data_IF_100558878653
#
_entry.id   IF_100558878653
#
_cell.length_a   1.000
_cell.length_b   1.000
_cell.length_c   1.000
_cell.angle_alpha   90.00
_cell.angle_beta   90.00
_cell.angle_gamma   90.00
#
_symmetry.space_group_name_H-M   'P 1'
#
loop_
_entity.id
_entity.type
_entity.pdbx_description
1 polymer ?
#
# COMPACT_ATOMS: atom_id res chain seq x y z
N UNK A 1 13.97 -2.75 -63.27
CA UNK A 1 14.20 -3.76 -62.59
C UNK A 1 15.63 -4.51 -62.21
N UNK A 2 16.75 -3.56 -61.74
CA UNK A 2 17.96 -4.43 -61.17
C UNK A 2 17.69 -3.74 -59.44
N UNK A 3 17.01 -3.05 -59.06
CA UNK A 3 16.41 -2.52 -57.88
C UNK A 3 15.37 -3.37 -56.96
N UNK A 4 14.56 -4.07 -58.04
CA UNK A 4 13.86 -4.93 -57.12
C UNK A 4 14.41 -6.42 -57.12
N UNK A 5 15.74 -6.71 -58.24
CA UNK A 5 15.66 -8.16 -57.21
C UNK A 5 16.83 -7.89 -56.05
N UNK A 6 17.44 -6.40 -55.91
CA UNK A 6 18.17 -6.23 -54.68
C UNK A 6 17.16 -6.24 -53.35
N UNK A 7 16.28 -5.67 -53.23
CA UNK A 7 15.12 -5.72 -52.52
C UNK A 7 14.87 -7.04 -52.06
N UNK A 8 14.57 -7.59 -53.11
CA UNK A 8 14.01 -9.22 -52.87
C UNK A 8 14.89 -9.84 -51.88
N UNK A 9 16.47 -9.75 -52.54
CA UNK A 9 17.43 -10.49 -51.63
C UNK A 9 17.80 -10.30 -50.24
N UNK A 10 17.43 -8.53 -49.95
CA UNK A 10 17.61 -8.41 -48.86
C UNK A 10 16.70 -8.40 -47.88
N UNK A 11 15.56 -8.59 -48.38
CA UNK A 11 14.44 -8.87 -47.26
C UNK A 11 14.51 -10.67 -47.15
N UNK A 12 15.21 -11.39 -48.10
CA UNK A 12 14.88 -13.45 -47.70
C UNK A 12 16.40 -13.59 -46.68
N UNK A 13 17.55 -12.18 -46.89
CA UNK A 13 18.58 -12.84 -45.82
C UNK A 13 18.13 -12.13 -44.69
N UNK A 14 17.33 -11.42 -44.36
CA UNK A 14 16.77 -10.55 -43.17
C UNK A 14 15.72 -11.38 -42.77
N UNK A 15 15.11 -12.21 -43.24
CA UNK A 15 13.87 -13.12 -42.94
C UNK A 15 14.73 -14.56 -42.36
N UNK A 16 15.65 -14.77 -43.08
CA UNK A 16 16.76 -15.77 -42.75
C UNK A 16 17.14 -15.74 -41.44
N UNK A 17 17.72 -14.21 -41.08
CA UNK A 17 18.50 -13.93 -40.20
C UNK A 17 17.58 -14.41 -38.72
N UNK A 18 16.39 -12.95 -39.06
CA UNK A 18 15.21 -13.36 -37.95
C UNK A 18 14.43 -14.48 -37.49
N UNK A 19 14.58 -15.91 -38.54
CA UNK A 19 13.86 -17.42 -38.11
C UNK A 19 15.14 -17.47 -37.80
N UNK A 20 16.79 -17.26 -37.61
CA UNK A 20 17.41 -18.42 -36.98
C UNK A 20 17.49 -17.65 -35.70
N UNK A 21 17.33 -16.46 -34.93
CA UNK A 21 17.27 -15.66 -34.06
C UNK A 21 16.07 -16.17 -33.10
N UNK A 22 14.83 -16.67 -33.58
CA UNK A 22 13.97 -16.93 -33.29
C UNK A 22 14.17 -18.58 -32.90
N UNK A 23 15.04 -19.43 -33.19
CA UNK A 23 15.53 -21.01 -33.50
C UNK A 23 16.12 -20.57 -31.70
N UNK A 24 17.21 -19.55 -32.00
CA UNK A 24 18.41 -19.94 -30.86
C UNK A 24 17.27 -19.24 -29.93
N UNK A 25 16.60 -18.19 -29.61
CA UNK A 25 15.89 -17.88 -28.42
C UNK A 25 14.55 -19.23 -27.86
N UNK A 26 13.92 -19.82 -28.85
CA UNK A 26 13.10 -20.69 -28.07
C UNK A 26 13.99 -22.35 -27.70
N UNK A 27 15.34 -22.22 -28.41
CA UNK A 27 16.29 -23.16 -27.26
C UNK A 27 16.38 -22.79 -26.30
N UNK A 28 16.98 -21.64 -25.71
CA UNK A 28 17.38 -20.48 -24.95
C UNK A 28 16.20 -21.21 -23.83
N UNK A 29 14.96 -20.34 -24.49
CA UNK A 29 13.84 -20.93 -23.20
C UNK A 29 13.46 -21.65 -22.95
N UNK A 30 13.74 -23.05 -23.78
CA UNK A 30 13.54 -24.36 -23.10
C UNK A 30 14.57 -25.09 -22.59
N UNK A 31 15.63 -24.37 -22.30
CA UNK A 31 16.84 -24.65 -21.66
C UNK A 31 16.76 -24.02 -20.45
N UNK A 32 16.09 -22.86 -20.14
CA UNK A 32 15.80 -21.97 -18.74
C UNK A 32 14.60 -22.79 -18.24
N UNK A 33 13.63 -23.62 -18.99
CA UNK A 33 12.25 -23.81 -18.45
C UNK A 33 12.80 -25.59 -17.99
N UNK A 34 13.63 -26.27 -18.58
CA UNK A 34 14.15 -27.10 -17.64
C UNK A 34 14.78 -27.27 -16.34
N UNK A 35 15.62 -26.13 -16.55
CA UNK A 35 16.51 -25.70 -15.48
C UNK A 35 15.93 -25.47 -13.95
N UNK A 36 15.23 -23.91 -14.24
CA UNK A 36 14.29 -23.16 -13.46
C UNK A 36 13.02 -23.75 -13.16
N UNK A 37 12.55 -24.35 -14.14
CA UNK A 37 11.07 -24.84 -14.06
C UNK A 37 9.98 -23.61 -15.09
N UNK A 38 8.53 -24.60 -15.43
CA UNK A 38 7.67 -23.49 -16.28
C UNK A 38 7.61 -22.27 -15.30
N UNK A 39 7.24 -20.99 -16.64
CA UNK A 39 6.95 -19.89 -16.13
C UNK A 39 8.53 -18.67 -15.54
N UNK A 40 9.63 -19.34 -15.52
CA UNK A 40 10.99 -18.87 -15.53
C UNK A 40 11.51 -17.48 -16.33
N UNK A 41 10.59 -17.51 -17.64
CA UNK A 41 10.67 -16.55 -18.46
C UNK A 41 9.68 -16.81 -19.08
N UNK A 42 8.67 -15.42 -19.21
CA UNK A 42 7.37 -15.55 -20.14
C UNK A 42 6.95 -14.03 -20.30
N UNK A 43 6.44 -13.94 -21.93
CA UNK A 43 6.13 -12.91 -22.48
C UNK A 43 5.20 -11.96 -21.87
N UNK A 44 5.26 -11.04 -21.98
CA UNK A 44 4.68 -9.93 -21.39
C UNK A 44 3.38 -9.85 -21.48
N UNK A 45 2.94 -10.41 -22.93
CA UNK A 45 1.44 -10.79 -23.51
C UNK A 45 0.79 -11.84 -23.11
N UNK A 46 1.68 -12.38 -22.48
CA UNK A 46 1.00 -13.48 -22.07
C UNK A 46 0.76 -13.70 -20.77
N UNK A 47 0.92 -12.92 -20.06
CA UNK A 47 0.91 -11.71 -19.38
C UNK A 47 -0.46 -11.95 -18.62
N UNK A 48 -1.98 -12.59 -18.51
CA UNK A 48 -3.20 -11.91 -18.89
C UNK A 48 -3.31 -11.11 -17.21
N UNK A 49 -3.66 -9.76 -17.63
CA UNK A 49 -4.14 -8.66 -16.55
C UNK A 49 -4.24 -9.44 -15.18
N UNK A 50 -3.46 -9.98 -14.42
CA UNK A 50 -3.09 -10.61 -13.36
C UNK A 50 -4.25 -9.48 -12.25
N UNK A 51 -5.34 -8.99 -12.36
CA UNK A 51 -6.11 -8.45 -10.89
C UNK A 51 -4.65 -8.65 -9.69
N UNK A 52 -4.65 -7.54 -9.29
CA UNK A 52 -3.67 -7.35 -7.83
C UNK A 52 -4.12 -7.22 -6.59
N UNK A 53 -4.53 -8.65 -5.81
CA UNK A 53 -4.44 -8.97 -4.50
C UNK A 53 -4.47 -8.13 -3.81
N UNK A 54 -5.24 -6.94 -2.99
CA UNK A 54 -5.16 -5.90 -1.96
C UNK A 54 -5.83 -6.18 -0.57
N UNK A 55 -5.10 -5.31 0.31
CA UNK A 55 -5.77 -5.52 1.30
C UNK A 55 -6.06 -4.30 1.96
N UNK A 56 -7.62 -3.88 2.20
CA UNK A 56 -8.30 -2.44 2.13
C UNK A 56 -8.02 -1.67 3.42
N UNK A 57 -7.44 -0.44 3.18
CA UNK A 57 -6.60 0.08 4.22
C UNK A 57 -7.92 0.81 5.31
N UNK A 58 -9.36 0.34 5.05
CA UNK A 58 -10.13 1.20 5.95
C UNK A 58 -10.33 2.55 6.31
N UNK A 59 -9.82 3.22 4.65
CA UNK A 59 -10.42 4.47 4.33
C UNK A 59 -10.14 3.87 2.79
N UNK A 60 -11.64 4.14 2.04
CA UNK A 60 -11.67 4.40 1.37
C UNK A 60 -11.22 5.49 0.49
N UNK A 61 -11.20 6.63 0.90
CA UNK A 61 -9.84 7.48 0.40
C UNK A 61 -8.74 7.31 -0.11
N UNK A 62 -8.47 6.81 0.53
CA UNK A 62 -6.67 5.77 0.65
C UNK A 62 -7.23 4.92 -0.38
N UNK A 63 -8.08 4.03 -0.12
CA UNK A 63 -7.79 2.70 -0.98
C UNK A 63 -7.61 3.29 -2.63
N UNK A 64 -9.08 4.31 -3.13
CA UNK A 64 -8.94 5.04 -4.13
C UNK A 64 -7.09 5.44 -4.58
N UNK A 65 -6.83 6.70 -3.44
CA UNK A 65 -5.88 7.07 -3.31
C UNK A 65 -4.55 6.08 -4.12
N UNK A 66 -4.40 4.87 -3.27
CA UNK A 66 -3.63 3.91 -4.17
C UNK A 66 -3.45 3.47 -5.41
N UNK A 67 -5.08 3.37 -6.29
CA UNK A 67 -5.13 3.24 -7.20
C UNK A 67 -5.45 2.17 -8.06
N UNK A 68 -5.20 0.79 -6.91
CA UNK A 68 -5.60 -0.38 -6.96
C UNK A 68 -6.66 -1.42 -6.01
N UNK A 69 -7.30 -0.24 -4.83
CA UNK A 69 -8.28 -0.47 -4.26
C UNK A 69 -7.81 -0.75 -2.65
N UNK A 70 -6.38 -0.74 -2.25
CA UNK A 70 -5.64 -1.00 -1.02
C UNK A 70 -4.64 -1.31 -1.04
N UNK A 71 -4.12 -2.02 0.16
CA UNK A 71 -2.15 -2.31 0.11
C UNK A 71 -2.31 -3.96 -0.90
N UNK A 72 -1.21 -3.74 -1.89
CA UNK A 72 -0.89 -4.53 -2.37
C UNK A 72 -0.33 -5.90 -1.64
N UNK A 73 -0.58 -7.11 -2.13
CA UNK A 73 -0.55 -8.03 -1.29
C UNK A 73 1.26 -9.05 -2.08
N UNK A 74 1.83 -9.34 -1.01
CA UNK A 74 2.84 -10.11 -1.77
C UNK A 74 4.04 -8.52 -1.50
N UNK A 75 3.97 -7.28 -0.97
CA UNK A 75 5.04 -6.34 -1.32
C UNK A 75 5.05 -5.72 0.31
N UNK A 76 5.85 -5.11 0.20
CA UNK A 76 6.31 -4.53 1.37
C UNK A 76 5.86 -2.87 1.19
N UNK A 77 4.97 -2.42 2.43
CA UNK A 77 4.44 -1.54 2.60
C UNK A 77 5.25 -0.29 3.91
N UNK A 78 5.45 1.43 3.19
CA UNK A 78 6.31 1.46 4.45
C UNK A 78 5.23 2.81 4.81
N UNK A 79 4.14 2.70 6.14
CA UNK A 79 3.51 3.94 6.81
C UNK A 79 4.72 4.89 7.31
N UNK A 80 5.10 5.90 7.22
CA UNK A 80 5.64 7.23 8.26
C UNK A 80 5.19 8.15 8.31
N UNK A 81 5.57 9.03 9.54
CA UNK A 81 4.97 10.36 9.77
C UNK A 81 5.43 10.63 10.81
N UNK A 82 4.99 12.10 11.39
CA UNK A 82 5.18 12.25 12.73
C UNK A 82 4.76 11.64 14.32
N UNK A 83 5.07 11.68 15.28
CA UNK A 83 4.34 11.15 16.36
C UNK A 83 2.97 11.45 16.66
N UNK A 84 1.82 10.54 16.31
CA UNK A 84 0.56 10.57 16.69
C UNK A 84 -0.79 10.77 15.61
N UNK A 85 0.64 10.67 14.49
CA UNK A 85 -0.07 10.99 12.95
C UNK A 85 -1.67 9.95 12.48
N UNK A 86 -1.44 8.68 13.38
CA UNK A 86 -2.43 7.78 13.11
C UNK A 86 -1.76 6.70 12.13
N UNK A 87 -0.63 6.58 12.38
CA UNK A 87 0.14 5.47 11.75
C UNK A 87 -0.14 3.97 11.97
N UNK A 88 0.17 3.82 13.91
CA UNK A 88 -0.47 2.47 14.21
C UNK A 88 -1.83 2.18 13.89
N UNK A 89 -3.13 3.72 14.33
CA UNK A 89 -4.48 3.43 13.97
C UNK A 89 -4.71 2.79 12.08
N UNK A 90 -4.06 2.98 11.28
CA UNK A 90 -4.34 2.87 10.01
C UNK A 90 -4.19 1.51 9.88
N UNK A 91 -2.69 0.91 10.34
CA UNK A 91 -2.08 -0.68 10.50
C UNK A 91 -3.21 -1.24 10.87
N UNK A 92 -3.80 -1.34 12.52
CA UNK A 92 -5.09 -1.80 12.78
C UNK A 92 -5.66 -1.84 12.28
N UNK A 93 -6.62 -1.01 11.39
CA UNK A 93 -7.56 -1.57 10.59
C UNK A 93 -7.35 -2.22 9.42
N UNK A 94 -6.19 -2.07 8.75
CA UNK A 94 -5.33 -2.83 7.55
C UNK A 94 -5.39 -4.73 7.97
N UNK A 95 -5.28 -4.15 9.63
CA UNK A 95 -4.87 -6.13 10.03
C UNK A 95 -6.61 -6.40 10.13
N UNK A 96 -7.58 -5.45 10.76
CA UNK A 96 -8.80 -5.90 10.83
C UNK A 96 -9.52 -6.39 10.06
N UNK A 97 -9.43 -5.17 8.76
CA UNK A 97 -9.80 -5.87 6.96
C UNK A 97 -9.01 -7.56 6.42
N UNK A 98 -7.93 -7.74 7.20
CA UNK A 98 -7.50 -8.61 6.65
C UNK A 98 -7.74 -10.02 7.28
N UNK A 99 -8.39 -9.92 8.72
CA UNK A 99 -8.92 -10.88 9.41
C UNK A 99 -10.22 -11.10 8.87
N UNK A 100 -10.96 -10.36 8.44
CA UNK A 100 -12.81 -9.76 7.79
C UNK A 100 -12.63 -10.84 6.56
N UNK A 101 -11.86 -10.51 5.96
CA UNK A 101 -11.29 -11.51 4.93
C UNK A 101 -10.58 -13.18 4.85
N UNK A 102 -10.80 -13.64 6.35
CA UNK A 102 -9.98 -14.33 6.91
C UNK A 102 -8.71 -14.93 6.62
N UNK A 103 -7.53 -13.59 6.41
CA UNK A 103 -6.60 -13.82 6.88
C UNK A 103 -5.63 -14.01 8.16
N UNK A 104 -4.34 -14.63 7.70
CA UNK A 104 -4.03 -14.73 9.58
C UNK A 104 -3.05 -13.72 9.10
N UNK A 105 -3.10 -12.50 10.70
CA UNK A 105 -2.07 -11.63 10.53
C UNK A 105 -0.93 -11.48 12.15
N UNK A 106 0.29 -10.95 11.65
CA UNK A 106 1.05 -11.17 12.90
C UNK A 106 1.44 -9.62 13.23
N UNK A 107 1.61 -9.38 14.38
CA UNK A 107 2.19 -7.92 15.00
C UNK A 107 3.34 -7.97 15.47
N UNK A 108 4.33 -7.28 15.16
CA UNK A 108 5.82 -7.38 15.51
C UNK A 108 5.66 -5.86 16.35
N UNK A 109 5.95 -6.42 17.82
CA UNK A 109 6.19 -4.77 18.78
C UNK A 109 7.19 -4.30 19.16
N UNK A 110 8.08 -4.01 18.60
CA UNK A 110 9.68 -3.80 18.82
C UNK A 110 9.08 -2.29 20.03
N UNK A 111 8.19 -1.46 20.46
CA UNK A 111 8.27 -0.44 21.13
C UNK A 111 7.59 -1.00 22.19
N UNK A 112 7.10 -1.87 22.57
CA UNK A 112 6.16 -3.18 23.54
C UNK A 112 5.40 -2.16 23.86
N UNK A 113 4.76 -1.36 22.84
CA UNK A 113 3.21 -0.56 22.99
C UNK A 113 1.96 -0.74 22.70
N UNK A 114 1.95 -2.31 22.32
CA UNK A 114 0.75 -2.88 21.35
C UNK A 114 -0.63 -2.54 22.67
N UNK A 115 -1.93 -1.56 22.53
CA UNK A 115 -2.78 -1.50 23.19
C UNK A 115 -4.22 -2.78 22.07
N UNK A 116 -3.91 -3.85 23.34
CA UNK A 116 -5.23 -4.62 22.43
C UNK A 116 -6.45 -4.36 22.51
N UNK A 117 -6.71 -3.75 24.02
CA UNK A 117 -8.37 -3.02 23.68
C UNK A 117 -8.18 -1.86 23.04
N UNK A 118 -7.08 -0.78 22.31
CA UNK A 118 -7.86 -0.06 21.59
C UNK A 118 -7.84 -1.06 19.87
N UNK A 119 -7.01 -1.86 20.11
CA UNK A 119 -6.74 -2.83 18.84
C UNK A 119 -8.34 -3.63 18.59
N UNK A 120 -8.38 -4.18 19.49
CA UNK A 120 -10.14 -4.33 19.47
C UNK A 120 -11.30 -3.86 19.37
N UNK A 121 -11.16 -2.71 19.54
CA UNK A 121 -12.23 -1.32 19.38
C UNK A 121 -11.93 -1.17 17.41
N UNK A 122 -11.02 -1.27 17.51
CA UNK A 122 -11.28 -0.81 16.01
C UNK A 122 -11.83 -2.33 15.20
N UNK A 123 -11.80 -3.20 15.65
CA UNK A 123 -12.11 -4.53 14.78
C UNK A 123 -11.12 -5.46 14.70
N UNK A 124 -10.13 -5.29 14.94
CA UNK A 124 -8.82 -6.48 15.24
C UNK A 124 -9.45 -7.79 16.11
N UNK A 125 -9.57 -9.06 16.10
CA UNK A 125 -9.77 -10.50 16.19
C UNK A 125 -8.61 -10.43 17.37
N UNK A 126 -8.64 -10.34 18.52
CA UNK A 126 -7.22 -10.11 19.57
C UNK A 126 -6.67 -11.91 19.71
N UNK A 127 -7.87 -12.57 19.61
CA UNK A 127 -7.32 -13.85 20.07
C UNK A 127 -7.07 -15.09 18.65
N UNK A 128 -7.05 -13.82 17.63
CA UNK A 128 -6.26 -14.58 16.54
C UNK A 128 -5.64 -13.77 15.62
N UNK A 129 -4.77 -12.86 16.73
CA UNK A 129 -3.73 -12.16 16.08
C UNK A 129 -2.46 -12.58 16.36
N UNK A 130 -1.28 -12.86 15.95
CA UNK A 130 -0.11 -13.58 16.60
C UNK A 130 0.92 -11.88 16.62
N UNK A 131 1.28 -11.77 18.13
CA UNK A 131 1.69 -11.13 18.68
C UNK A 131 3.26 -11.16 18.88
N UNK A 132 4.40 -10.36 18.57
CA UNK A 132 5.53 -10.86 19.17
C UNK A 132 6.04 -9.69 19.40
N UNK A 133 6.96 -9.85 20.33
CA UNK A 133 7.59 -8.67 21.54
C UNK A 133 9.33 -8.73 21.86
N UNK A 134 9.86 -8.63 20.25
CA UNK A 134 11.17 -8.91 20.55
C UNK A 134 11.97 -8.04 20.96
N UNK A 135 13.23 -8.58 21.83
CA UNK A 135 14.42 -8.06 22.21
C UNK A 135 15.28 -7.21 21.52
N UNK A 136 15.46 -7.51 20.54
CA UNK A 136 16.56 -7.41 19.50
C UNK A 136 16.10 -6.93 17.69
N UNK A 137 16.68 -6.52 17.22
CA UNK A 137 16.42 -6.09 16.21
C UNK A 137 16.52 -7.26 15.10
N UNK A 138 17.83 -7.78 15.57
CA UNK A 138 17.93 -9.44 14.82
C UNK A 138 16.67 -10.41 15.26
N UNK A 139 15.84 -10.79 16.17
CA UNK A 139 14.84 -11.44 16.42
C UNK A 139 13.95 -11.25 15.95
N UNK A 140 13.36 -9.50 16.05
CA UNK A 140 12.37 -9.32 14.89
C UNK A 140 12.23 -9.74 13.61
N UNK A 141 13.22 -9.51 12.99
CA UNK A 141 13.56 -9.68 11.99
C UNK A 141 13.56 -11.24 11.41
N UNK A 142 14.26 -11.69 12.02
CA UNK A 142 14.23 -13.48 11.99
C UNK A 142 12.91 -13.84 12.79
N UNK A 143 12.07 -13.76 13.41
CA UNK A 143 10.61 -13.85 13.49
C UNK A 143 9.93 -13.63 12.06
N UNK A 144 9.88 -12.57 11.79
CA UNK A 144 9.36 -12.22 10.41
C UNK A 144 9.55 -13.36 8.76
N UNK A 145 10.65 -12.95 8.85
CA UNK A 145 11.28 -13.94 7.79
C UNK A 145 10.84 -15.67 7.85
N UNK A 146 10.55 -15.79 9.56
CA UNK A 146 10.17 -17.31 9.41
C UNK A 146 8.77 -17.57 9.44
N UNK A 147 8.30 -16.43 9.89
CA UNK A 147 6.55 -16.61 9.71
C UNK A 147 6.11 -16.46 8.03
N UNK A 148 6.71 -15.52 7.61
CA UNK A 148 6.73 -15.14 5.27
C UNK A 148 6.56 -16.24 5.15
N UNK A 149 7.92 -17.03 5.68
CA UNK A 149 8.24 -18.19 4.73
C UNK A 149 7.71 -19.39 5.05
N UNK A 150 6.40 -19.27 5.91
CA UNK A 150 5.34 -20.67 6.79
C UNK A 150 4.23 -20.48 5.26
N UNK A 151 4.41 -19.30 4.74
CA UNK A 151 3.15 -19.22 3.84
C UNK A 151 1.76 -18.85 4.07
N UNK A 152 1.83 -18.95 5.28
CA UNK A 152 0.55 -18.65 6.30
C UNK A 152 -0.15 -17.52 6.65
N UNK A 153 0.40 -16.50 6.44
CA UNK A 153 0.67 -15.13 6.75
C UNK A 153 -0.42 -14.44 5.43
N UNK A 154 -1.26 -13.16 5.88
CA UNK A 154 -1.19 -12.38 4.99
C UNK A 154 -0.85 -11.12 4.55
N UNK A 155 -0.85 -11.18 6.39
CA UNK A 155 -0.48 -9.35 6.78
C UNK A 155 0.59 -9.86 7.93
N UNK A 156 1.77 -9.20 7.73
CA UNK A 156 3.02 -8.63 9.27
C UNK A 156 2.88 -7.16 9.17
N UNK A 157 3.01 -7.04 10.39
CA UNK A 157 3.41 -5.75 10.98
C UNK A 157 4.33 -5.67 11.80
N UNK A 158 5.33 -4.48 11.33
CA UNK A 158 6.59 -3.94 12.31
C UNK A 158 6.32 -2.92 13.06
N UNK A 159 6.11 -2.70 14.27
CA UNK A 159 6.00 -1.42 14.70
C UNK A 159 6.73 -0.75 16.22
N UNK A 160 8.23 -0.71 15.77
CA UNK A 160 8.38 0.38 14.56
C UNK A 160 9.49 0.19 13.89
N UNK A 161 10.23 0.16 13.13
CA UNK A 161 11.64 0.44 12.04
C UNK A 161 13.12 1.35 13.31
N UNK A 162 12.41 1.98 14.00
CA UNK A 162 12.97 2.85 14.91
C UNK A 162 13.37 2.56 15.99
N UNK A 163 12.74 0.93 16.77
CA UNK A 163 12.66 0.53 17.77
C UNK A 163 13.55 -0.96 17.78
N UNK A 164 14.09 -1.25 16.21
CA UNK A 164 14.93 -2.36 15.54
C UNK A 164 16.07 -2.09 15.88
N UNK A 165 16.62 -2.35 17.49
CA UNK A 165 18.25 -1.46 17.74
C UNK A 165 18.75 -3.18 17.46
N UNK A 166 20.27 -3.14 16.68
CA UNK A 166 21.19 -4.47 16.70
C UNK A 166 21.58 -4.76 18.02
N UNK A 167 21.57 -5.90 18.43
CA UNK A 167 21.95 -7.01 19.68
C UNK A 167 23.14 -6.37 19.89
N UNK A 168 24.03 -5.69 18.73
CA UNK A 168 25.39 -5.29 19.71
C UNK A 168 25.22 -4.12 19.87
N UNK A 169 24.44 -3.43 19.89
CA UNK A 169 24.24 -1.74 20.10
C UNK A 169 23.49 -2.25 21.86
N UNK A 170 22.84 -3.05 21.87
CA UNK A 170 21.99 -3.41 23.14
C UNK A 170 23.26 -4.00 24.13
N UNK A 171 24.16 -4.80 23.50
CA UNK A 171 25.64 -5.27 24.97
C UNK A 171 26.64 -4.72 24.87
N UNK A 172 26.72 -3.41 24.22
CA UNK A 172 27.62 -2.56 23.80
C UNK A 172 27.68 -1.44 25.14
N UNK A 173 28.69 -0.69 25.55
CA UNK A 173 28.81 0.00 26.61
C UNK A 173 28.29 1.57 26.18
N UNK A 174 27.62 2.10 26.88
CA UNK A 174 26.89 3.07 27.18
C UNK A 174 27.73 4.37 26.64
N UNK A 175 27.81 5.10 25.35
CA UNK A 175 28.42 5.81 24.49
C UNK A 175 29.59 5.08 23.43
N UNK A 176 29.40 3.52 23.29
CA UNK A 176 29.89 3.31 21.66
C UNK A 176 29.30 4.24 20.86
N UNK A 177 30.13 3.86 19.70
CA UNK A 177 29.50 4.23 18.47
C UNK A 177 29.12 3.31 17.32
N UNK A 178 27.75 2.90 17.50
CA UNK A 178 27.17 2.17 17.13
C UNK A 178 26.64 2.36 15.53
N UNK A 179 27.61 3.41 14.46
CA UNK A 179 26.85 4.25 13.73
C UNK A 179 26.79 2.58 12.36
N UNK A 180 24.81 2.95 11.74
CA UNK A 180 25.00 2.12 10.82
C UNK A 180 24.49 1.05 10.84
N UNK A 181 24.61 0.55 12.11
CA UNK A 181 24.11 -1.24 12.19
C UNK A 181 22.61 -1.41 12.03
N UNK A 182 22.17 -0.44 12.25
CA UNK A 182 20.64 -0.96 12.21
C UNK A 182 20.46 -0.62 10.50
N UNK A 183 21.62 0.15 9.84
CA UNK A 183 21.03 0.20 8.86
C UNK A 183 21.70 -1.05 7.75
N UNK A 184 22.55 -1.44 8.07
CA UNK A 184 23.05 -2.96 7.91
C UNK A 184 21.78 -3.99 8.21
N UNK A 185 21.50 -4.18 8.80
CA UNK A 185 20.32 -5.03 9.63
C UNK A 185 19.56 -4.85 8.95
N UNK A 186 18.57 -3.72 8.58
CA UNK A 186 17.61 -3.68 7.89
C UNK A 186 17.81 -3.62 6.39
N UNK A 187 19.07 -3.87 5.47
CA UNK A 187 19.34 -3.87 4.00
C UNK A 187 19.59 -5.40 4.09
N UNK A 188 20.06 -6.43 4.94
CA UNK A 188 20.26 -7.57 4.67
C UNK A 188 18.62 -8.53 4.97
N UNK A 189 17.89 -7.91 6.21
CA UNK A 189 16.71 -8.57 5.83
C UNK A 189 15.68 -8.50 5.17
N UNK A 190 15.69 -7.04 4.38
CA UNK A 190 14.74 -6.60 3.28
C UNK A 190 15.75 -7.43 1.93
N UNK A 191 16.53 -7.63 1.85
CA UNK A 191 17.12 -8.89 0.61
C UNK A 191 16.68 -10.14 1.00
N UNK A 192 16.62 -10.54 2.46
CA UNK A 192 16.22 -12.03 2.50
C UNK A 192 14.44 -12.19 2.36
N UNK A 193 14.07 -11.10 2.62
CA UNK A 193 12.36 -11.48 3.04
C UNK A 193 11.37 -11.02 1.65
N UNK A 194 12.38 -9.92 0.83
CA UNK A 194 11.32 -9.53 -0.57
C UNK A 194 10.88 -10.53 -1.64
N UNK A 195 11.62 -11.95 -1.94
CA UNK A 195 11.29 -12.63 -2.70
C UNK A 195 10.12 -13.69 -1.89
N UNK A 196 10.56 -13.95 -0.48
CA UNK A 196 9.49 -14.61 0.20
C UNK A 196 8.20 -13.78 -0.16
N UNK A 197 8.19 -12.95 0.07
CA UNK A 197 6.85 -12.19 0.12
C UNK A 197 6.16 -12.07 -1.03
N UNK A 198 6.64 -12.12 -1.93
CA UNK A 198 6.65 -12.50 -3.35
C UNK A 198 5.38 -13.86 -3.35
N UNK A 199 6.09 -15.00 -2.88
CA UNK A 199 5.72 -16.22 -2.91
C UNK A 199 4.80 -16.75 -2.09
N UNK A 200 4.47 -15.47 -0.87
CA UNK A 200 3.98 -15.96 -0.29
C UNK A 200 2.56 -15.21 -0.49
N UNK A 201 2.73 -14.62 -0.46
CA UNK A 201 1.64 -12.75 -1.08
C UNK A 201 1.64 -12.23 -0.05
N UNK A 202 2.13 -12.37 1.04
CA UNK A 202 2.06 -12.06 2.14
C UNK A 202 2.32 -10.41 1.68
N UNK A 203 1.51 -9.49 2.68
CA UNK A 203 1.88 -7.87 3.09
C UNK A 203 2.93 -7.52 4.27
N UNK A 204 3.86 -6.95 3.72
CA UNK A 204 4.51 -6.22 5.23
C UNK A 204 4.51 -4.82 5.35
N UNK A 205 4.03 -4.74 6.44
CA UNK A 205 4.21 -3.46 7.05
C UNK A 205 5.05 -3.33 7.72
N UNK A 206 6.06 -1.90 7.40
CA UNK A 206 6.64 -1.33 8.49
C UNK A 206 6.73 0.03 8.61
N UNK A 207 6.01 0.42 10.20
CA UNK A 207 5.85 1.88 10.78
C UNK A 207 7.10 2.44 10.89
N UNK A 208 7.35 3.66 10.45
CA UNK A 208 8.97 4.29 10.45
C UNK A 208 8.50 5.53 10.98
N UNK A 209 9.38 5.91 11.88
CA UNK A 209 9.42 7.29 12.70
C UNK A 209 10.39 8.35 11.72
N UNK A 210 9.95 9.74 11.19
CA UNK A 210 10.51 10.56 11.43
C UNK A 210 11.54 11.52 11.97
N UNK A 211 12.72 11.69 11.51
CA UNK A 211 13.84 11.83 12.10
C UNK A 211 14.54 13.69 11.18
N UNK A 212 15.33 14.52 11.84
CA UNK A 212 15.67 15.63 11.54
C UNK A 212 17.34 15.49 11.27
N UNK A 213 17.25 15.28 9.83
CA UNK A 213 18.60 16.05 9.56
C UNK A 213 19.33 17.17 10.26
N UNK A 214 20.66 17.45 10.96
CA UNK A 214 21.51 18.57 11.36
C UNK A 214 22.10 18.92 10.15
N UNK A 215 22.04 20.16 10.03
CA UNK A 215 22.98 20.89 9.01
C UNK A 215 22.19 20.87 7.49
N UNK A 216 21.15 20.31 7.04
CA UNK A 216 20.23 20.21 5.85
C UNK A 216 19.95 21.87 5.21
N UNK A 217 20.31 22.72 4.24
CA UNK A 217 20.10 23.98 4.27
C UNK A 217 19.31 23.56 3.00
N UNK A 218 19.21 22.86 2.23
CA UNK A 218 18.00 22.71 0.85
C UNK A 218 17.67 21.65 0.97
N UNK A 219 16.11 21.71 0.48
CA UNK A 219 15.48 20.22 0.35
C UNK A 219 15.02 20.39 1.94
N UNK A 220 14.27 18.60 1.77
CA UNK A 220 13.31 18.65 3.17
C UNK A 220 14.55 17.65 4.14
N UNK A 221 14.64 18.62 5.73
CA UNK A 221 15.49 18.15 6.76
C UNK A 221 15.25 16.49 6.86
N UNK A 222 13.65 15.73 6.83
CA UNK A 222 13.29 14.86 7.26
C UNK A 222 13.48 13.44 6.64
N UNK A 223 13.88 12.88 7.39
CA UNK A 223 14.07 11.38 6.75
C UNK A 223 13.87 10.17 7.64
N UNK A 224 13.44 8.93 7.25
CA UNK A 224 12.90 7.95 7.97
C UNK A 224 14.32 7.22 8.68
N UNK A 225 14.06 6.53 10.00
CA UNK A 225 14.89 5.25 10.41
C UNK A 225 14.98 4.08 9.69
N UNK A 226 16.70 3.66 9.83
CA UNK A 226 16.48 2.25 9.25
C UNK A 226 17.16 2.68 7.81
N UNK A 227 18.14 3.64 7.41
CA UNK A 227 18.54 4.00 6.20
C UNK A 227 17.73 4.02 5.28
N UNK A 228 18.75 3.79 3.92
CA UNK A 228 18.09 4.01 2.56
C UNK A 228 16.92 2.59 1.85
N UNK A 229 17.55 1.36 2.68
CA UNK A 229 17.06 0.41 2.19
C UNK A 229 15.67 0.11 2.13
N UNK A 230 14.63 0.65 3.11
CA UNK A 230 13.29 0.77 2.91
C UNK A 230 12.78 1.56 1.87
N UNK A 231 13.09 2.63 1.60
CA UNK A 231 12.78 3.43 0.50
C UNK A 231 12.94 2.81 -0.86
N UNK A 232 13.91 1.38 -1.08
CA UNK A 232 14.06 1.06 -2.50
C UNK A 232 13.65 0.05 -2.48
N UNK A 233 13.45 -0.97 -1.39
CA UNK A 233 12.63 -1.87 -1.43
C UNK A 233 10.71 -2.05 -1.22
N UNK A 234 10.11 -0.77 -0.44
CA UNK A 234 8.89 -0.58 -0.59
C UNK A 234 8.28 -0.57 -1.91
N UNK A 235 7.58 -1.16 -2.07
CA UNK A 235 6.66 -0.82 -3.34
C UNK A 235 5.40 0.21 -3.16
N UNK A 236 4.86 0.44 -2.14
CA UNK A 236 4.38 2.10 -1.35
C UNK A 236 4.90 2.62 -0.33
N UNK A 237 4.91 3.35 -0.42
CA UNK A 237 5.20 4.82 0.77
C UNK A 237 4.19 5.31 1.23
N UNK A 238 3.68 5.25 2.29
CA UNK A 238 2.33 6.08 2.81
C UNK A 238 3.00 7.57 3.85
N UNK A 239 2.98 8.60 3.62
CA UNK A 239 3.22 9.77 4.69
C UNK A 239 2.12 10.44 5.47
N UNK A 240 2.19 10.12 6.52
CA UNK A 240 0.76 10.44 7.05
C UNK A 240 0.73 11.49 7.89
N UNK A 241 0.14 12.62 8.06
CA UNK A 241 0.04 13.65 8.74
C UNK A 241 -1.38 13.82 9.51
N UNK A 242 -1.26 14.20 10.71
CA UNK A 242 -2.45 14.94 11.47
C UNK A 242 -2.53 16.23 10.68
N UNK A 243 -3.41 17.13 10.32
CA UNK A 243 -3.54 18.37 9.68
C UNK A 243 -4.48 18.87 10.02
N UNK A 244 -5.57 18.33 11.12
CA UNK A 244 -6.33 19.03 11.68
C UNK A 244 -6.69 18.55 13.44
N UNK A 245 -7.31 19.10 14.25
CA UNK A 245 -8.10 18.49 15.64
C UNK A 245 -9.35 18.22 15.56
N UNK A 246 -10.30 17.72 15.58
CA UNK A 246 -11.76 18.00 15.46
C UNK A 246 -11.95 17.81 16.58
N UNK A 247 -13.05 18.89 16.89
CA UNK A 247 -13.35 19.63 18.46
C UNK A 247 -15.23 19.11 18.38
N UNK A 248 -15.74 18.87 19.65
CA UNK A 248 -17.06 18.45 19.59
C UNK A 248 -17.25 19.50 20.98
N UNK A 249 -17.67 20.73 20.68
CA UNK A 249 -17.66 22.17 21.55
C UNK A 249 -16.15 22.33 21.82
N UNK A 250 -15.88 22.14 23.10
CA UNK A 250 -14.64 22.05 23.48
C UNK A 250 -13.82 21.05 23.68
N UNK A 251 -14.11 20.16 23.49
CA UNK A 251 -13.70 18.35 23.64
C UNK A 251 -12.62 18.16 22.33
N UNK A 252 -11.57 17.60 22.68
CA UNK A 252 -10.97 17.48 20.90
C UNK A 252 -11.90 15.76 20.87
N UNK A 253 -12.56 15.14 19.56
CA UNK A 253 -12.98 14.56 19.73
C UNK A 253 -12.00 13.66 18.72
N UNK A 254 -11.28 13.84 18.20
CA UNK A 254 -10.57 13.15 17.10
C UNK A 254 -9.54 13.91 16.12
N UNK A 255 -9.29 13.68 15.09
CA UNK A 255 -7.79 13.95 14.15
C UNK A 255 -8.37 13.98 12.48
N UNK A 256 -8.56 15.68 11.82
CA UNK A 256 -8.11 15.37 10.56
C UNK A 256 -7.00 14.70 9.89
N UNK A 257 -6.98 13.93 9.16
CA UNK A 257 -5.49 12.85 8.60
C UNK A 257 -5.25 13.06 7.31
N UNK A 258 -4.24 13.72 6.93
CA UNK A 258 -3.88 13.70 5.14
C UNK A 258 -2.96 12.51 5.32
N UNK A 259 -3.19 11.35 4.23
CA UNK A 259 -2.18 10.38 4.00
C UNK A 259 -1.56 10.61 2.00
N UNK A 260 -0.15 10.86 2.23
CA UNK A 260 0.60 10.80 0.80
C UNK A 260 1.02 9.74 0.30
N UNK A 261 0.60 9.19 -1.13
CA UNK A 261 1.30 8.39 -1.35
C UNK A 261 2.64 8.90 -2.22
N UNK A 262 3.67 8.65 -1.59
CA UNK A 262 5.36 8.94 -2.14
C UNK A 262 5.52 8.36 -2.81
N UNK A 263 5.40 7.32 -2.72
CA UNK A 263 6.30 5.95 -3.97
C UNK A 263 4.78 4.82 -4.10
N UNK A 264 4.39 4.41 -5.43
CA UNK A 264 3.78 3.53 -5.54
C UNK A 264 4.20 2.47 -6.83
N UNK A 265 4.17 1.43 -6.72
CA UNK A 265 5.01 0.47 -7.94
C UNK A 265 3.44 -0.07 -9.01
N UNK A 266 2.70 0.11 -8.08
CA UNK A 266 1.25 -0.50 -8.69
C UNK A 266 0.57 0.12 -9.51
N UNK A 267 0.34 1.84 -9.21
CA UNK A 267 -0.40 2.75 -9.81
C UNK A 267 0.55 4.05 -9.79
N UNK A 268 -0.18 5.49 -10.36
CA UNK A 268 0.79 6.43 -10.30
C UNK A 268 0.91 7.09 -9.02
N UNK A 269 1.82 7.34 -8.13
CA UNK A 269 2.40 7.96 -7.43
C UNK A 269 1.64 9.11 -7.35
N UNK A 270 1.80 9.84 -5.85
CA UNK A 270 1.59 11.35 -5.48
C UNK A 270 -0.24 11.68 -5.12
N UNK A 271 -1.05 10.71 -5.36
CA UNK A 271 -2.10 11.30 -4.57
C UNK A 271 -2.24 11.36 -3.66
N UNK A 272 -3.71 11.79 -3.08
CA UNK A 272 -3.70 12.57 -1.76
C UNK A 272 -4.60 11.76 -0.94
N UNK A 273 -4.81 11.26 0.37
CA UNK A 273 -6.32 11.11 1.04
C UNK A 273 -6.42 11.88 2.14
N UNK A 274 -7.21 12.13 2.36
CA UNK A 274 -7.91 12.80 3.96
C UNK A 274 -8.87 12.37 4.07
N UNK A 275 -9.02 11.90 5.61
CA UNK A 275 -9.93 11.21 6.55
C UNK A 275 -9.84 11.17 8.09
N UNK A 276 -11.36 11.36 8.77
CA UNK A 276 -11.33 11.57 10.10
C UNK A 276 -10.90 9.92 10.90
N UNK A 277 -10.26 10.35 11.77
CA UNK A 277 -9.69 9.07 12.49
C UNK A 277 -10.37 9.56 14.11
N UNK A 278 -11.31 9.25 14.86
CA UNK A 278 -11.96 9.47 15.97
C UNK A 278 -11.71 8.78 17.06
N UNK A 279 -10.90 9.72 18.20
CA UNK A 279 -10.72 8.49 19.52
C UNK A 279 -11.26 7.76 19.72
N UNK A 280 -10.96 6.37 19.90
CA UNK A 280 -11.51 5.33 20.54
C UNK A 280 -12.22 4.20 19.40
N UNK A 281 -12.38 4.97 17.90
CA UNK A 281 -13.15 3.96 16.95
C UNK A 281 -12.63 4.32 15.98
N UNK A 282 -11.33 5.13 15.72
CA UNK A 282 -10.41 5.00 14.65
C UNK A 282 -11.03 5.64 13.10
N UNK A 283 -10.88 5.39 12.14
CA UNK A 283 -11.15 5.93 10.75
C UNK A 283 -12.70 5.50 10.54
N UNK A 284 -13.15 7.41 10.56
CA UNK A 284 -14.52 7.39 10.36
C UNK A 284 -14.85 6.91 8.87
N UNK A 285 -15.36 5.82 8.87
CA UNK A 285 -15.51 4.99 7.17
C UNK A 285 -16.68 6.02 6.83
N UNK A 286 -17.90 6.33 7.77
CA UNK A 286 -19.26 7.23 7.19
C UNK A 286 -18.76 8.68 6.72
N UNK A 287 -17.82 8.99 7.99
CA UNK A 287 -17.14 10.59 7.67
C UNK A 287 -16.45 10.88 6.38
N UNK A 288 -15.79 9.66 5.45
CA UNK A 288 -15.00 9.49 4.25
C UNK A 288 -15.96 9.53 2.91
N UNK A 289 -17.43 8.44 3.42
CA UNK A 289 -18.14 8.42 2.18
C UNK A 289 -18.53 9.98 2.14
N UNK A 290 -19.32 10.33 3.46
CA UNK A 290 -19.96 11.85 2.90
C UNK A 290 -18.98 12.98 2.18
N UNK A 291 -17.45 12.50 2.70
CA UNK A 291 -16.83 13.78 2.18
C UNK A 291 -16.11 13.12 0.28
N UNK A 292 -16.24 12.00 -0.14
CA UNK A 292 -15.56 11.24 -1.05
C UNK A 292 -17.17 11.22 -1.83
N UNK A 293 -18.79 11.60 -0.93
CA UNK A 293 -19.66 11.43 -2.23
C UNK A 293 -20.42 12.86 -2.38
N UNK A 294 -20.10 14.11 -1.52
CA UNK A 294 -19.72 15.21 -2.03
C UNK A 294 -19.33 15.50 -3.19
N UNK A 295 -17.63 14.85 -3.16
CA UNK A 295 -16.98 15.35 -3.90
C UNK A 295 -17.31 15.48 -5.29
N UNK A 296 -17.69 13.64 -5.63
CA UNK A 296 -18.04 12.90 -6.40
C UNK A 296 -19.87 13.67 -7.05
N UNK A 297 -20.41 14.13 -6.42
CA UNK A 297 -22.03 14.74 -6.70
C UNK A 297 -22.56 13.38 -6.35
N UNK A 298 -22.10 12.22 -5.69
CA UNK A 298 -23.37 10.97 -4.93
C UNK A 298 -24.28 11.39 -3.73
N UNK A 299 -22.76 12.19 -2.88
CA UNK A 299 -23.65 12.97 -1.92
C UNK A 299 -24.03 14.39 -2.34
N UNK A 300 -25.07 15.02 -2.01
CA UNK A 300 -25.60 16.16 -2.21
C UNK A 300 -25.64 17.53 -1.05
N UNK A 301 -24.19 18.44 -1.28
CA UNK A 301 -24.70 19.56 0.16
C UNK A 301 -25.09 20.81 -0.49
N UNK A 302 -26.21 21.17 0.05
CA UNK A 302 -26.99 22.23 0.56
C UNK A 302 -26.75 23.39 1.56
N UNK A 303 -25.75 24.22 1.55
CA UNK A 303 -25.51 24.99 3.34
C UNK A 303 -25.00 24.05 3.80
N UNK A 304 -25.94 23.44 5.27
CA UNK A 304 -25.43 22.54 6.24
C UNK A 304 -26.02 21.61 6.07
N UNK A 305 -26.86 21.16 5.02
CA UNK A 305 -27.55 20.02 4.69
C UNK A 305 -26.91 19.00 3.72
N UNK A 306 -26.69 17.65 4.03
CA UNK A 306 -26.28 16.80 3.24
C UNK A 306 -27.59 15.66 3.16
N UNK A 307 -27.64 15.26 1.60
CA UNK A 307 -29.05 14.53 1.39
C UNK A 307 -28.22 13.57 -0.44
N UNK A 308 -28.71 12.03 0.16
CA UNK A 308 -28.49 11.04 -0.40
C UNK A 308 -29.95 11.10 -1.60
N UNK A 309 -30.38 11.34 -3.18
CA UNK A 309 -31.51 10.89 -3.44
C UNK A 309 -32.17 12.21 -2.95
N UNK A 310 -33.24 11.45 -2.47
CA UNK A 310 -34.57 11.94 -1.96
C UNK A 310 -34.35 11.83 -0.20
N UNK A 311 -33.18 11.10 0.21
CA UNK A 311 -33.06 10.96 1.77
C UNK A 311 -32.33 12.36 2.57
N UNK A 312 -32.46 12.91 3.58
CA UNK A 312 -31.74 13.83 3.94
C UNK A 312 -31.00 13.45 5.47
N UNK A 313 -29.51 12.71 5.22
CA UNK A 313 -28.91 12.87 5.85
C UNK A 313 -28.62 13.31 7.31
N UNK A 314 -28.79 14.83 7.41
CA UNK A 314 -29.04 15.36 8.37
C UNK A 314 -28.02 17.05 8.21
N UNK A 315 -28.26 17.94 9.00
CA UNK A 315 -27.97 18.98 9.16
C UNK A 315 -26.70 18.90 9.70
N UNK A 316 -25.20 19.43 8.97
CA UNK A 316 -24.07 18.97 9.59
C UNK A 316 -23.34 17.58 9.34
N UNK A 317 -22.25 18.01 8.90
CA UNK A 317 -21.31 16.42 8.71
C UNK A 317 -21.41 15.55 9.87
N UNK A 318 -21.48 15.97 11.13
CA UNK A 318 -21.62 14.68 11.95
C UNK A 318 -22.92 13.97 12.56
N UNK A 319 -23.94 14.72 12.28
CA UNK A 319 -25.34 14.54 11.96
C UNK A 319 -25.60 13.28 10.41
N UNK A 320 -25.07 13.74 9.56
CA UNK A 320 -25.44 12.66 8.64
C UNK A 320 -24.15 11.50 8.54
N UNK A 321 -23.58 11.87 9.18
CA UNK A 321 -22.52 10.57 9.76
C UNK A 321 -23.02 9.62 11.04
N UNK A 322 -23.43 10.37 11.99
CA UNK A 322 -24.71 9.39 12.72
C UNK A 322 -25.47 8.76 12.09
N UNK A 323 -26.28 9.12 11.05
CA UNK A 323 -27.17 8.65 10.16
C UNK A 323 -27.09 7.40 9.33
N UNK A 324 -25.46 7.96 8.64
CA UNK A 324 -24.95 6.76 8.26
C UNK A 324 -24.85 5.48 9.24
N UNK A 325 -24.29 5.60 10.18
CA UNK A 325 -23.76 4.73 10.95
C UNK A 325 -24.87 3.68 11.90
N UNK A 326 -26.38 4.49 11.70
CA UNK A 326 -27.68 4.01 11.71
C UNK A 326 -28.17 3.18 11.03
N UNK A 327 -27.81 3.77 9.63
CA UNK A 327 -28.42 2.96 8.34
C UNK A 327 -27.16 2.52 7.88
N UNK A 328 -26.97 0.99 7.64
CA UNK A 328 -25.53 1.01 7.13
C UNK A 328 -25.79 0.03 5.56
N UNK A 329 -27.04 -0.65 5.56
CA UNK A 329 -27.45 -0.49 4.27
C UNK A 329 -26.79 -0.05 3.25
N UNK A 330 -27.44 1.58 3.30
CA UNK A 330 -27.22 2.85 2.51
C UNK A 330 -26.06 3.19 2.49
N UNK A 331 -25.53 3.08 3.61
CA UNK A 331 -23.74 3.60 3.85
C UNK A 331 -23.27 2.14 2.80
N UNK A 332 -23.34 1.10 2.71
CA UNK A 332 -22.98 0.07 1.42
C UNK A 332 -23.45 0.83 0.39
N UNK A 333 -24.38 1.40 0.27
CA UNK A 333 -25.16 1.62 -1.24
C UNK A 333 -24.20 2.48 -1.93
N UNK A 334 -24.06 4.18 -0.95
CA UNK A 334 -23.16 5.10 -1.40
C UNK A 334 -21.80 4.53 -1.36
N UNK A 335 -21.56 3.35 -1.24
CA UNK A 335 -19.84 3.18 -1.25
C UNK A 335 -19.91 2.33 -2.59
N UNK A 336 -20.71 1.61 -2.78
CA UNK A 336 -20.93 1.15 -3.79
C UNK A 336 -20.30 1.86 -4.92
N UNK A 337 -21.70 3.20 -5.16
CA UNK A 337 -21.75 4.19 -6.34
C UNK A 337 -20.42 4.65 -6.03
N UNK A 338 -19.53 5.05 -5.05
CA UNK A 338 -18.41 5.87 -4.78
C UNK A 338 -17.04 4.72 -5.74
N UNK A 339 -17.49 3.42 -4.96
CA UNK A 339 -16.25 2.45 -5.84
C UNK A 339 -16.24 2.62 -7.68
N UNK A 340 -17.63 2.40 -7.79
CA UNK A 340 -18.27 2.24 -9.36
C UNK A 340 -17.63 3.44 -9.88
N UNK A 341 -17.62 4.65 -9.52
CA UNK A 341 -17.27 5.72 -9.70
C UNK A 341 -15.84 5.91 -10.59
N UNK A 342 -15.29 5.56 -9.27
CA UNK A 342 -13.48 4.93 -10.21
C UNK A 342 -13.46 4.17 -11.16
N UNK A 343 -13.54 3.14 -10.95
CA UNK A 343 -13.71 1.85 -11.79
C UNK A 343 -14.11 2.44 -13.31
N UNK A 344 -15.13 3.19 -13.27
CA UNK A 344 -15.84 3.66 -14.48
C UNK A 344 -14.54 5.26 -15.26
N UNK A 345 -14.02 5.64 -14.14
CA UNK A 345 -13.17 6.50 -14.51
C UNK A 345 -11.50 5.65 -15.33
N UNK A 346 -11.51 4.67 -14.62
CA UNK A 346 -9.89 3.70 -15.28
C UNK A 346 -10.41 3.23 -16.53
N UNK A 347 -11.85 3.08 -16.84
CA UNK A 347 -12.03 2.30 -18.07
C UNK A 347 -12.55 3.27 -19.06
N UNK A 348 -12.39 4.71 -19.32
CA UNK A 348 -12.96 5.68 -20.38
C UNK A 348 -12.77 5.32 -21.53
N UNK A 349 -13.81 5.05 -22.04
CA UNK A 349 -13.76 4.39 -23.63
C UNK A 349 -13.71 5.36 -24.72
N UNK A 350 -13.56 6.61 -24.49
CA UNK A 350 -13.14 7.49 -25.20
C UNK A 350 -11.82 7.83 -25.29
N UNK A 351 -11.14 7.35 -23.81
CA UNK A 351 -9.45 7.21 -23.42
C UNK A 351 -8.69 6.03 -24.35
N UNK A 352 -9.31 4.53 -24.49
CA UNK A 352 -9.45 3.59 -24.97
C UNK A 352 -9.67 3.90 -27.00
N UNK A 353 -10.63 4.19 -27.31
CA UNK A 353 -10.51 4.55 -28.77
C UNK A 353 -9.71 5.71 -29.15
N UNK A 354 -9.10 6.48 -28.36
CA UNK A 354 -8.03 7.63 -28.68
C UNK A 354 -7.04 7.18 -29.17
N UNK A 355 -6.77 6.15 -27.76
CA UNK A 355 -5.16 5.32 -28.24
C UNK A 355 -5.12 4.02 -28.77
N UNK A 356 -6.61 3.21 -29.48
CA UNK A 356 -6.97 2.50 -30.39
C UNK A 356 -6.66 3.33 -31.81
N UNK A 357 -7.36 4.66 -32.03
CA UNK A 357 -6.74 5.60 -33.33
C UNK A 357 -5.45 5.47 -33.47
N UNK A 358 -5.01 5.84 -32.57
CA UNK A 358 -3.25 6.66 -32.58
C UNK A 358 -2.35 5.54 -32.71
N UNK A 359 -3.11 3.92 -32.40
CA UNK A 359 -2.33 3.06 -32.39
C UNK A 359 -2.48 2.19 -33.87
N UNK A 360 -3.73 2.48 -34.44
CA UNK A 360 -3.74 2.45 -35.88
C UNK A 360 -3.11 3.22 -37.16
N UNK A 361 -2.82 4.31 -36.83
CA UNK A 361 -2.10 5.15 -37.71
C UNK A 361 -0.48 4.95 -37.63
N UNK A 362 0.23 3.93 -36.91
CA UNK A 362 1.52 3.61 -37.00
C UNK A 362 1.84 1.92 -37.73
N UNK A 363 0.80 1.57 -38.69
CA UNK A 363 1.21 0.85 -39.42
C UNK A 363 1.67 1.70 -41.01
N UNK A 364 2.93 1.75 -40.70
CA UNK A 364 4.04 1.84 -42.24
C UNK A 364 4.96 0.94 -42.37
#
# INVERSE_FOLDING_TARGET
MATEKSNKANEGAQDKANNERQKALDTALAQIERQFGKGSVMKMSDRQNAVIEVIPTGSIALDIALGIGGLPRGRIVEIYGPESSGKTTLTLHAIANAQKAGGICAFIDAEHAFDAEYAKKLGVDIDALLVSQPDTGEQALEIMDMLIRSGALDLVVVDSVAALVPRAEIEGEMGDSHMGLQARLMSQALRKITGALHQSKTTAIFINQLREKIGVFFGSPETTTGGKALKFYASVRLDIRRIETLKDGTESVGNRTRVKVVKNKMAPPFKQAEFDIIYGTGISREGSLIDMGVEIGVVKKAGAWYTYEADQLGQGKENARAFLVDNPDLANEIEGKIRGHFVAVEVDPELVAAIDEATSEVDF
#
